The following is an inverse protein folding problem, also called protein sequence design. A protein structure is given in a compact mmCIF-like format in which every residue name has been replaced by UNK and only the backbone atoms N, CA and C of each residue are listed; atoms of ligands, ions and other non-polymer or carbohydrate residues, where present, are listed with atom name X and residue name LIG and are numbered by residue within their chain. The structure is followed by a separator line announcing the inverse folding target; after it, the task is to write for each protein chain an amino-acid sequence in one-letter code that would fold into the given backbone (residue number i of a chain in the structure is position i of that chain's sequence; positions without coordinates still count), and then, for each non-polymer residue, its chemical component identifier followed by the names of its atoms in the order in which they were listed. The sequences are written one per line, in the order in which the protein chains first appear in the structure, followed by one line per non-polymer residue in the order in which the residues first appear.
data_IF_010466351958
#
_entry.id   IF_010466351958
#
_cell.length_a   1.000
_cell.length_b   1.000
_cell.length_c   1.000
_cell.angle_alpha   90.00
_cell.angle_beta   90.00
_cell.angle_gamma   90.00
#
_symmetry.space_group_name_H-M   'P 1'
#
loop_
_entity.id
_entity.type
_entity.pdbx_description
1 polymer ?
#
# COMPACT_ATOMS: atom_id res chain seq x y z
N UNK A 1 18.50 -15.86 -1.72
CA UNK A 1 18.45 -17.11 -2.41
C UNK A 1 18.35 -16.86 -3.77
N UNK A 2 17.82 -16.19 -4.10
CA UNK A 2 17.99 -15.29 -5.74
C UNK A 2 19.32 -15.59 -6.17
N UNK A 3 19.91 -15.99 -7.42
CA UNK A 3 21.12 -15.04 -7.84
C UNK A 3 21.77 -13.95 -8.02
N UNK A 4 22.66 -13.21 -8.13
CA UNK A 4 22.98 -12.20 -8.14
C UNK A 4 22.80 -11.31 -9.26
N UNK A 5 22.07 -12.20 -10.53
CA UNK A 5 22.04 -11.32 -11.80
C UNK A 5 20.14 -10.87 -11.32
N UNK A 6 19.10 -12.11 -11.07
CA UNK A 6 18.08 -11.50 -10.26
C UNK A 6 17.70 -10.57 -9.49
N UNK A 7 18.72 -10.58 -8.65
CA UNK A 7 18.56 -9.64 -7.72
C UNK A 7 18.57 -8.32 -8.11
N UNK A 8 19.65 -8.75 -8.80
CA UNK A 8 19.87 -7.03 -9.17
C UNK A 8 18.59 -6.26 -10.60
N UNK A 9 18.76 -7.17 -11.03
CA UNK A 9 17.54 -7.06 -12.04
C UNK A 9 16.10 -6.72 -11.31
N UNK A 10 15.39 -7.10 -10.37
CA UNK A 10 14.21 -6.93 -9.14
C UNK A 10 14.68 -5.38 -8.84
N UNK A 11 15.81 -5.42 -8.37
CA UNK A 11 16.25 -4.14 -7.72
C UNK A 11 16.04 -2.83 -8.69
N UNK A 12 16.37 -3.11 -9.82
CA UNK A 12 16.66 -2.16 -10.43
C UNK A 12 15.13 -1.66 -11.53
N UNK A 13 14.35 -2.99 -11.48
CA UNK A 13 12.85 -2.69 -11.95
C UNK A 13 12.39 -1.77 -10.64
N UNK A 14 12.24 -2.30 -9.32
CA UNK A 14 11.59 -1.45 -8.57
C UNK A 14 11.88 0.38 -8.37
N UNK A 15 13.55 0.46 -8.33
CA UNK A 15 13.78 1.81 -8.47
C UNK A 15 13.45 2.24 -9.42
N UNK A 16 13.30 2.22 -10.82
CA UNK A 16 12.75 2.36 -12.00
C UNK A 16 11.04 2.53 -11.81
N UNK A 17 10.13 1.80 -10.83
CA UNK A 17 8.82 2.16 -10.84
C UNK A 17 8.69 3.39 -10.02
N UNK A 18 9.63 3.48 -8.29
CA UNK A 18 9.82 4.46 -7.63
C UNK A 18 10.36 5.69 -7.90
N UNK A 19 10.95 5.84 -9.28
CA UNK A 19 11.31 7.43 -9.81
C UNK A 19 10.46 7.98 -10.29
N UNK A 20 8.92 7.01 -10.52
CA UNK A 20 8.06 8.14 -10.77
C UNK A 20 6.35 7.93 -9.63
N UNK A 21 5.95 9.04 -9.80
CA UNK A 21 4.97 9.59 -8.45
C UNK A 21 4.04 8.22 -9.11
N UNK A 22 3.10 7.30 -7.64
CA UNK A 22 2.36 6.02 -7.49
C UNK A 22 1.35 6.38 -8.70
N UNK A 23 0.57 7.65 -8.14
CA UNK A 23 -0.82 8.08 -9.48
C UNK A 23 -0.31 8.13 -10.40
N UNK A 24 0.92 8.67 -11.15
CA UNK A 24 1.34 8.39 -12.35
C UNK A 24 1.46 6.66 -12.78
N UNK A 25 2.45 6.15 -11.52
CA UNK A 25 2.11 4.71 -12.13
C UNK A 25 0.66 3.99 -12.67
N UNK A 26 -0.29 4.49 -11.43
CA UNK A 26 -1.84 4.04 -11.82
C UNK A 26 -2.60 4.57 -12.65
N UNK A 27 -2.68 5.80 -13.46
CA UNK A 27 -2.96 6.26 -14.25
C UNK A 27 -2.49 5.76 -15.57
N UNK A 28 -1.04 5.21 -15.81
CA UNK A 28 -0.45 4.10 -16.68
C UNK A 28 -1.37 2.91 -17.09
N UNK A 29 -1.12 2.18 -15.78
CA UNK A 29 -1.87 1.43 -15.65
C UNK A 29 -3.28 1.24 -15.94
N UNK A 30 -3.95 1.86 -15.74
CA UNK A 30 -5.34 2.39 -16.24
C UNK A 30 -5.49 2.48 -17.72
N UNK A 31 -4.90 3.23 -17.90
CA UNK A 31 -4.85 3.49 -19.45
C UNK A 31 -4.90 2.07 -20.25
N UNK A 32 -3.61 1.24 -19.94
CA UNK A 32 -3.72 0.13 -20.80
C UNK A 32 -5.16 -1.02 -20.18
N UNK A 33 -5.17 -1.21 -18.85
CA UNK A 33 -6.44 -2.44 -18.35
C UNK A 33 -7.52 -1.76 -18.52
N UNK A 34 -8.09 -0.13 -19.09
CA UNK A 34 -9.36 0.15 -19.24
C UNK A 34 -9.74 0.69 -18.11
N UNK A 35 -10.87 1.33 -18.47
CA UNK A 35 -11.40 1.78 -16.77
C UNK A 35 -12.78 0.95 -16.21
N UNK A 36 -12.90 0.69 -15.09
CA UNK A 36 -13.85 0.33 -14.34
C UNK A 36 -13.63 0.24 -12.70
N UNK A 37 -13.85 -0.38 -11.74
CA UNK A 37 -14.13 -0.26 -10.31
C UNK A 37 -12.27 -1.89 -10.12
N UNK A 38 -12.47 -2.67 -10.84
CA UNK A 38 -11.66 -4.31 -10.66
C UNK A 38 -10.37 -3.28 -11.46
N UNK A 39 -10.19 -2.80 -12.47
CA UNK A 39 -9.11 -2.33 -12.80
C UNK A 39 -8.45 -1.09 -11.98
N UNK A 40 -9.45 0.06 -11.98
CA UNK A 40 -9.08 0.65 -10.84
C UNK A 40 -8.01 0.04 -9.53
N UNK A 41 -8.53 -0.64 -9.07
CA UNK A 41 -8.23 -1.57 -7.65
C UNK A 41 -6.23 -2.16 -7.94
N UNK A 42 -6.83 -2.75 -9.28
CA UNK A 42 -5.60 -3.48 -9.87
C UNK A 42 -4.53 -2.24 -10.45
N UNK A 43 -5.04 -1.50 -10.72
CA UNK A 43 -4.03 -0.08 -11.08
C UNK A 43 -3.33 0.00 -9.99
N UNK A 44 -4.21 0.81 -8.58
CA UNK A 44 -3.45 1.15 -7.62
C UNK A 44 -2.35 0.50 -6.95
N UNK A 45 -2.87 -0.84 -6.87
CA UNK A 45 -2.00 -2.21 -6.39
C UNK A 45 -0.88 -2.38 -7.10
N UNK A 46 -1.07 -2.00 -8.41
CA UNK A 46 0.16 -2.22 -9.41
C UNK A 46 0.95 -1.33 -8.81
N UNK A 47 0.67 0.42 -8.53
CA UNK A 47 1.71 1.24 -8.60
C UNK A 47 2.01 1.39 -7.12
N UNK A 48 1.45 0.50 -6.54
CA UNK A 48 1.91 0.52 -4.98
C UNK A 48 2.92 -0.91 -4.79
N UNK A 49 3.36 -1.74 -5.70
CA UNK A 49 4.05 -2.83 -5.50
C UNK A 49 5.77 -2.66 -4.93
N UNK A 50 5.97 -1.35 -5.72
CA UNK A 50 7.40 -0.75 -5.39
C UNK A 50 7.92 -0.28 -4.31
N UNK A 51 6.66 0.24 -4.18
CA UNK A 51 6.49 0.85 -2.24
C UNK A 51 6.95 -0.50 -0.99
N UNK A 52 5.67 -1.34 -1.50
CA UNK A 52 5.96 -2.14 -0.16
C UNK A 52 6.73 -3.28 -0.71
N UNK A 53 7.60 -3.74 -1.80
CA UNK A 53 8.40 -4.52 -2.40
C UNK A 53 9.97 -3.85 -0.98
N UNK A 54 9.87 -2.59 -1.09
CA UNK A 54 11.23 -2.13 -0.57
C UNK A 54 11.10 -1.87 0.96
N UNK A 55 9.87 -1.76 1.47
CA UNK A 55 10.01 -1.58 2.97
C UNK A 55 9.64 -3.41 3.18
N UNK A 56 9.29 -4.16 2.44
CA UNK A 56 9.70 -5.95 2.73
C UNK A 56 11.00 -5.98 2.86
N UNK A 57 12.05 -5.39 2.16
CA UNK A 57 13.45 -5.67 2.23
C UNK A 57 14.21 -5.22 3.24
N UNK A 58 13.76 -3.61 3.27
CA UNK A 58 14.24 -3.17 4.65
C UNK A 58 13.97 -3.57 6.08
N UNK A 59 12.97 -4.52 6.15
CA UNK A 59 12.17 -5.22 7.53
C UNK A 59 13.22 -6.34 7.12
N UNK A 60 13.32 -7.26 6.22
CA UNK A 60 13.68 -8.38 6.36
C UNK A 60 15.58 -8.27 6.34
N UNK A 61 15.81 -7.03 5.87
CA UNK A 61 17.48 -6.73 6.38
C UNK A 61 17.71 -6.87 7.72
N UNK A 62 16.71 -6.02 8.11
CA UNK A 62 16.88 -5.26 9.86
C UNK A 62 16.78 -6.45 10.46
N UNK A 63 15.41 -7.78 10.27
CA UNK A 63 15.52 -8.96 11.20
C UNK A 63 16.70 -9.85 11.02
N UNK A 64 17.16 -10.42 9.82
CA UNK A 64 18.34 -10.96 9.53
C UNK A 64 19.50 -10.58 10.58
N UNK A 65 19.93 -9.12 10.62
CA UNK A 65 20.54 -8.71 11.42
C UNK A 65 20.42 -8.49 12.91
N UNK A 66 19.36 -9.39 13.52
CA UNK A 66 19.16 -9.35 14.88
C UNK A 66 20.05 -10.85 15.43
N UNK A 67 20.32 -10.74 17.03
CA UNK A 67 21.13 -11.27 17.36
C UNK A 67 20.38 -13.19 17.55
N UNK A 68 19.16 -13.33 17.69
CA UNK A 68 18.64 -14.73 17.25
C UNK A 68 18.96 -15.15 15.93
N UNK A 69 18.75 -14.41 15.02
CA UNK A 69 18.98 -15.57 14.17
C UNK A 69 19.94 -15.38 13.47
N UNK A 70 21.27 -14.55 14.06
CA UNK A 70 22.72 -14.89 14.01
C UNK A 70 22.79 -15.85 15.11
N UNK A 71 22.35 -16.38 16.10
CA UNK A 71 22.33 -17.44 16.87
C UNK A 71 21.66 -18.60 16.42
N UNK A 72 20.84 -18.87 15.57
CA UNK A 72 19.99 -20.06 14.73
C UNK A 72 21.40 -19.98 13.57
N UNK A 73 21.95 -19.64 13.33
CA UNK A 73 22.99 -19.47 12.01
C UNK A 73 23.76 -20.04 12.42
N UNK A 74 24.44 -19.61 13.64
CA UNK A 74 25.59 -20.05 14.00
C UNK A 74 25.84 -21.72 14.80
N UNK A 75 24.57 -21.94 15.58
CA UNK A 75 24.00 -23.47 15.57
C UNK A 75 23.13 -24.16 14.53
N UNK A 76 23.88 -23.73 13.12
CA UNK A 76 23.58 -24.30 12.01
C UNK A 76 22.66 -24.89 11.81
N UNK A 77 21.50 -24.60 11.61
CA UNK A 77 19.83 -24.54 11.67
C UNK A 77 19.78 -24.53 9.52
N UNK A 78 19.13 -25.20 9.14
CA UNK A 78 18.89 -25.04 7.91
C UNK A 78 17.98 -23.55 7.57
N UNK A 79 18.89 -22.87 6.51
CA UNK A 79 18.39 -21.71 5.33
C UNK A 79 16.81 -21.78 5.84
N UNK A 80 16.36 -22.81 5.24
CA UNK A 80 14.92 -22.79 5.11
C UNK A 80 14.01 -22.55 6.58
N UNK A 81 14.51 -23.21 7.41
CA UNK A 81 14.13 -23.16 9.14
C UNK A 81 14.23 -21.44 9.42
N UNK A 82 15.46 -21.47 9.23
CA UNK A 82 15.72 -19.62 9.44
C UNK A 82 14.90 -18.68 9.12
N UNK A 83 14.30 -18.61 7.81
CA UNK A 83 13.69 -17.90 6.81
C UNK A 83 11.74 -17.89 8.02
N UNK A 84 11.76 -19.35 7.42
CA UNK A 84 10.33 -19.60 7.98
C UNK A 84 10.17 -19.13 9.52
N UNK A 85 10.56 -19.86 9.95
CA UNK A 85 10.85 -19.69 12.14
C UNK A 85 11.19 -17.98 12.38
N UNK A 86 12.12 -17.81 11.64
CA UNK A 86 12.65 -16.44 12.62
C UNK A 86 12.39 -15.58 11.71
N UNK A 87 12.53 -15.64 10.35
CA UNK A 87 13.06 -14.09 9.61
C UNK A 87 11.24 -13.65 9.02
N UNK A 88 10.74 -14.52 8.45
CA UNK A 88 8.86 -14.15 7.93
C UNK A 88 8.48 -13.69 8.67
N UNK A 89 7.80 -14.32 10.46
CA UNK A 89 6.82 -14.16 11.32
C UNK A 89 7.35 -12.84 11.81
N UNK A 90 8.28 -12.38 12.06
CA UNK A 90 9.29 -11.14 12.83
C UNK A 90 8.61 -9.84 11.49
N UNK A 91 8.86 -10.56 10.29
CA UNK A 91 9.21 -9.20 9.15
C UNK A 91 7.78 -8.85 9.12
N UNK A 92 6.88 -9.76 9.21
CA UNK A 92 5.22 -9.87 8.97
C UNK A 92 4.82 -8.54 10.01
N UNK A 93 4.87 -8.90 11.33
CA UNK A 93 4.20 -8.04 12.14
C UNK A 93 4.40 -6.28 11.81
N UNK A 94 5.50 -6.46 11.73
CA UNK A 94 5.42 -4.44 10.88
C UNK A 94 5.10 -4.18 9.77
N UNK A 95 4.94 -5.24 8.92
CA UNK A 95 4.14 -5.15 7.70
C UNK A 95 2.24 -5.43 7.98
N UNK A 96 1.73 -5.93 8.71
CA UNK A 96 0.63 -5.61 8.88
C UNK A 96 0.20 -4.50 9.42
N UNK A 97 0.77 -3.54 10.18
CA UNK A 97 0.45 -2.49 10.32
C UNK A 97 0.50 -1.37 9.23
N UNK A 98 1.65 -1.23 8.37
CA UNK A 98 1.95 -0.54 7.32
C UNK A 98 0.85 -1.10 6.20
N UNK A 99 0.13 -1.85 6.24
CA UNK A 99 -0.60 -2.21 5.60
C UNK A 99 -2.23 -1.61 6.07
N UNK A 100 -2.40 -1.55 7.16
CA UNK A 100 -3.70 -0.51 6.96
C UNK A 100 -3.69 0.39 6.96
N UNK A 101 -1.98 1.42 7.25
CA UNK A 101 -2.36 2.17 6.68
C UNK A 101 -2.29 2.55 5.22
N UNK A 102 -1.60 1.63 4.35
CA UNK A 102 -1.76 1.14 2.89
C UNK A 102 -3.34 1.75 2.55
N UNK A 103 -4.09 0.78 2.88
CA UNK A 103 -5.76 0.83 2.68
C UNK A 103 -6.31 2.37 2.85
N UNK A 104 -5.75 3.34 3.74
CA UNK A 104 -6.05 4.59 3.36
C UNK A 104 -5.98 5.29 2.61
N UNK A 105 -3.94 5.05 1.92
CA UNK A 105 -3.55 5.33 0.76
C UNK A 105 -4.45 4.97 -0.74
N UNK A 106 -4.53 4.29 -0.71
CA UNK A 106 -5.35 3.10 -1.52
C UNK A 106 -7.03 3.53 -1.73
N UNK A 107 -7.75 4.16 -0.94
CA UNK A 107 -8.88 5.06 -1.07
C UNK A 107 -8.38 5.96 -1.58
N UNK A 108 -7.40 6.45 -1.07
CA UNK A 108 -7.56 8.38 -1.50
C UNK A 108 -6.80 7.95 -3.05
N UNK A 109 -5.91 7.43 -3.53
CA UNK A 109 -5.63 6.77 -4.56
C UNK A 109 -6.78 6.62 -6.03
N UNK A 110 -8.04 5.73 -4.93
CA UNK A 110 -8.91 5.30 -6.16
C UNK A 110 -9.70 6.60 -6.24
N UNK A 111 -9.64 7.15 -5.53
CA UNK A 111 -10.67 8.04 -5.09
C UNK A 111 -10.57 9.45 -6.29
N UNK A 112 -8.77 9.81 -6.01
CA UNK A 112 -8.28 10.71 -7.08
C UNK A 112 -8.58 10.14 -8.73
N UNK A 113 -7.81 8.79 -8.85
CA UNK A 113 -8.37 7.55 -10.30
C UNK A 113 -10.15 8.49 -10.63
N UNK A 114 -10.91 7.97 -10.03
CA UNK A 114 -12.25 8.33 -10.03
C UNK A 114 -12.38 9.63 -10.43
N UNK A 115 -11.90 10.84 -9.57
CA UNK A 115 -11.87 12.41 -9.98
C UNK A 115 -11.35 12.74 -10.97
N UNK A 116 -10.56 12.15 -11.37
CA UNK A 116 -9.67 12.41 -12.96
C UNK A 116 -11.05 11.78 -14.24
N UNK A 117 -12.02 10.81 -13.83
CA UNK A 117 -12.27 10.22 -14.27
C UNK A 117 -12.33 8.82 -14.83
N UNK A 118 -11.61 8.51 -14.57
CA UNK A 118 -10.56 6.82 -14.59
C UNK A 118 -11.13 5.98 -14.40
N UNK A 119 -11.67 5.85 -12.81
CA UNK A 119 -12.19 5.43 -12.09
C UNK A 119 -13.94 4.58 -12.18
N UNK A 120 -14.51 4.58 -11.66
CA UNK A 120 -15.68 3.96 -12.01
C UNK A 120 -17.06 5.11 -13.05
N UNK A 121 -17.67 4.57 -13.65
CA UNK A 121 -18.62 4.93 -14.87
C UNK A 121 -19.62 4.99 -14.29
N UNK A 122 -20.37 6.29 -14.35
CA UNK A 122 -21.35 6.91 -14.26
C UNK A 122 -22.55 5.27 -14.67
N UNK A 123 -23.20 4.83 -13.84
CA UNK A 123 -24.61 5.34 -12.88
C UNK A 123 -24.35 4.77 -11.01
N UNK A 124 -22.68 4.44 -11.26
CA UNK A 124 -22.07 3.61 -10.07
C UNK A 124 -21.26 5.21 -9.06
N UNK A 125 -22.27 4.78 -7.82
CA UNK A 125 -21.68 5.62 -6.86
C UNK A 125 -20.41 5.48 -6.52
N UNK A 126 -19.57 6.58 -6.41
CA UNK A 126 -18.49 6.20 -5.84
C UNK A 126 -17.86 7.93 -5.65
N UNK A 127 -16.85 8.08 -5.06
CA UNK A 127 -17.34 9.35 -3.77
C UNK A 127 -15.99 10.15 -4.83
N UNK A 128 -14.96 9.87 -5.40
CA UNK A 128 -14.17 10.46 -6.14
C UNK A 128 -14.57 11.17 -7.31
N UNK A 129 -15.93 10.13 -8.04
CA UNK A 129 -16.38 10.40 -8.90
C UNK A 129 -17.91 11.59 -8.88
N UNK A 130 -18.55 11.69 -7.24
CA UNK A 130 -19.41 12.54 -7.09
C UNK A 130 -18.58 13.67 -6.56
N UNK A 131 -16.87 13.60 -6.14
CA UNK A 131 -16.48 15.22 -6.27
C UNK A 131 -16.09 15.56 -7.39
N UNK A 132 -16.10 15.29 -8.13
CA UNK A 132 -15.50 15.14 -10.22
C UNK A 132 -17.01 16.16 -10.71
N UNK A 133 -18.22 15.33 -10.45
CA UNK A 133 -19.48 16.42 -10.20
C UNK A 133 -20.07 17.60 -9.97
N UNK A 134 -19.37 17.15 -8.32
CA UNK A 134 -19.69 17.98 -7.64
C UNK A 134 -18.77 19.40 -7.84
N UNK A 135 -17.83 19.57 -8.33
CA UNK A 135 -16.85 20.95 -8.26
C UNK A 135 -17.64 21.84 -9.52
N UNK A 136 -18.61 21.34 -10.17
CA UNK A 136 -19.05 22.12 -11.17
C UNK A 136 -20.34 23.25 -10.46
N UNK A 137 -20.37 22.74 -9.43
CA UNK A 137 -21.66 22.99 -7.96
C UNK A 137 -20.89 24.34 -7.10
N UNK A 138 -19.31 23.95 -6.92
CA UNK A 138 -19.01 25.01 -5.79
C UNK A 138 -19.45 26.21 -5.57
N UNK A 139 -19.57 27.07 -6.17
CA UNK A 139 -19.91 28.51 -6.29
C UNK A 139 -21.57 28.60 -5.75
N UNK A 140 -23.10 27.55 -6.15
CA UNK A 140 -23.97 27.54 -5.78
C UNK A 140 -24.19 26.28 -4.83
N UNK A 141 -23.66 25.56 -4.61
CA UNK A 141 -24.28 24.69 -3.80
C UNK A 141 -22.87 23.58 -3.64
N UNK A 142 -21.57 24.05 -2.59
CA UNK A 142 -20.42 24.14 -2.02
C UNK A 142 -20.73 21.98 -1.57
N UNK A 143 -21.57 22.21 -0.84
CA UNK A 143 -22.09 21.00 -0.09
C UNK A 143 -21.92 19.60 -0.99
N UNK A 144 -22.08 19.73 -1.99
CA UNK A 144 -22.34 18.46 -3.23
C UNK A 144 -20.68 17.78 -3.26
N UNK A 145 -19.88 18.86 -3.23
CA UNK A 145 -18.19 18.13 -3.27
C UNK A 145 -17.70 18.08 -1.61
N UNK A 146 -17.99 18.84 -0.89
CA UNK A 146 -17.27 19.11 0.53
C UNK A 146 -18.07 18.04 1.48
N UNK A 147 -19.42 16.79 1.25
CA UNK A 147 -19.88 15.80 1.81
C UNK A 147 -18.42 14.94 1.19
N UNK A 148 -18.95 14.32 -0.28
CA UNK A 148 -18.01 13.17 -0.58
C UNK A 148 -16.71 13.39 0.14
N UNK A 149 -16.06 14.78 -0.11
CA UNK A 149 -14.56 14.85 0.31
C UNK A 149 -14.71 14.36 1.62
N UNK A 150 -15.45 14.90 2.69
CA UNK A 150 -15.33 15.02 4.24
C UNK A 150 -15.69 12.99 4.22
N UNK A 151 -16.66 12.74 3.52
CA UNK A 151 -16.54 11.24 4.05
C UNK A 151 -14.84 10.54 3.38
N UNK A 152 -14.30 10.77 2.30
CA UNK A 152 -13.10 10.20 2.36
C UNK A 152 -12.06 10.60 3.19
N UNK A 153 -11.83 11.43 3.43
CA UNK A 153 -11.10 12.33 4.48
C UNK A 153 -11.04 11.64 5.74
N UNK A 154 -12.49 11.20 6.16
CA UNK A 154 -13.36 10.46 7.60
C UNK A 154 -12.55 9.48 7.90
N UNK A 155 -12.96 8.38 6.37
CA UNK A 155 -12.60 6.82 5.71
C UNK A 155 -11.09 6.88 6.26
N UNK A 156 -10.23 7.58 5.62
CA UNK A 156 -8.59 7.76 5.93
C UNK A 156 -8.12 8.09 7.10
N UNK A 157 -8.53 8.49 7.82
CA UNK A 157 -8.41 9.21 9.36
C UNK A 157 -8.74 8.37 9.87
N UNK A 158 -10.18 7.55 9.87
CA UNK A 158 -10.44 6.33 10.39
C UNK A 158 -9.55 4.81 10.79
N UNK A 159 -9.37 4.65 9.58
CA UNK A 159 -8.58 3.60 9.18
C UNK A 159 -7.06 4.05 9.02
N UNK A 160 -6.40 4.99 9.43
CA UNK A 160 -5.46 5.22 9.72
C UNK A 160 -4.89 5.21 11.16
N UNK A 161 -5.93 5.47 12.07
CA UNK A 161 -6.33 5.67 13.10
C UNK A 161 -6.39 4.34 13.86
N UNK A 162 -7.15 3.30 13.13
CA UNK A 162 -6.79 2.02 13.50
C UNK A 162 -5.87 1.21 13.30
N UNK A 163 -5.37 1.82 12.40
CA UNK A 163 -4.04 1.34 12.28
C UNK A 163 -3.01 1.29 13.34
N UNK A 164 -2.67 2.48 13.71
CA UNK A 164 -1.67 2.80 14.99
C UNK A 164 -2.25 2.24 15.86
N UNK A 165 -3.50 2.00 16.39
CA UNK A 165 -3.96 1.27 17.63
C UNK A 165 -3.80 -0.16 17.49
N UNK A 166 -3.54 -0.99 16.59
CA UNK A 166 -3.25 -2.19 16.06
C UNK A 166 -1.60 -2.24 16.39
N UNK A 167 -1.17 -1.83 15.82
CA UNK A 167 0.77 -1.11 15.66
C UNK A 167 0.81 -1.08 17.60
N UNK A 168 -0.14 -0.14 18.24
CA UNK A 168 0.29 -0.17 20.05
C UNK A 168 -0.02 -1.41 20.42
N UNK A 169 -1.13 -2.30 20.55
CA UNK A 169 -1.62 -3.07 20.61
C UNK A 169 -0.34 -4.90 20.40
N UNK A 170 0.23 -5.07 19.07
CA UNK A 170 0.99 -5.87 18.71
C UNK A 170 2.16 -5.28 19.19
N UNK A 171 2.68 -3.85 19.71
CA UNK A 171 3.90 -3.32 20.28
C UNK A 171 4.09 -4.29 21.70
N UNK A 172 2.44 -3.58 22.48
CA UNK A 172 2.26 -4.49 23.72
C UNK A 172 2.67 -5.27 23.63
N UNK A 173 1.83 -6.28 23.17
CA UNK A 173 1.36 -7.88 23.27
C UNK A 173 3.10 -8.61 23.27
N UNK A 174 3.99 -7.92 22.31
CA UNK A 174 5.15 -8.56 22.21
C UNK A 174 6.14 -8.51 23.44
N UNK A 175 6.17 -8.36 24.78
CA UNK A 175 6.80 -8.36 25.44
C UNK A 175 6.44 -9.46 26.21
N UNK A 176 5.83 -10.41 26.35
CA UNK A 176 5.78 -11.82 26.51
C UNK A 176 6.34 -12.70 25.90
#
# INVERSE_FOLDING_TARGET
LAPRAVRQLLVRLLDIMLAFPDLLLALLAITVLGRGPENTLLAVGLAGIAGYARLVRAQVLQVRLSGYVQHAVALGEPPMVIILRHIVPNTLRPLLVLATVGIGYSILSASALSFLGLGVTPPTAEWGALLSEGRNFLDSAPWVSLLPASVVALSVIAITLLGRRVQTLIAKGGIA
#
